data_IF_256353149844
#
_entry.id   IF_256353149844
#
_cell.length_a   1.000
_cell.length_b   1.000
_cell.length_c   1.000
_cell.angle_alpha   90.00
_cell.angle_beta   90.00
_cell.angle_gamma   90.00
#
_symmetry.space_group_name_H-M   'P 1'
#
loop_
_entity.id
_entity.type
_entity.pdbx_description
1 polymer ?
#
# COMPACT_ATOMS: atom_id res chain seq x y z
N UNK A 1 16.00 -0.34 19.27
CA UNK A 1 16.18 -0.01 18.10
C UNK A 1 14.12 0.74 17.84
N UNK A 2 13.81 1.75 17.74
CA UNK A 2 12.50 2.53 17.76
C UNK A 2 11.93 1.34 16.30
N UNK A 3 10.54 1.18 16.58
CA UNK A 3 9.69 0.52 16.03
C UNK A 3 8.54 1.58 14.96
N UNK A 4 8.48 1.73 13.90
CA UNK A 4 7.37 2.41 13.52
C UNK A 4 6.57 1.62 12.85
N UNK A 5 4.98 1.62 13.29
CA UNK A 5 3.97 0.58 12.59
C UNK A 5 3.21 1.35 11.42
N UNK A 6 2.69 0.41 10.29
CA UNK A 6 2.03 0.84 9.32
C UNK A 6 1.01 -0.01 9.01
N UNK A 7 -0.24 0.32 8.09
CA UNK A 7 -0.96 -0.49 7.75
C UNK A 7 -0.21 -0.80 6.34
N UNK A 8 -0.42 -2.67 5.81
CA UNK A 8 -0.19 -3.00 4.83
C UNK A 8 0.97 -4.17 4.89
N UNK A 9 1.74 -4.84 3.72
CA UNK A 9 2.44 -5.51 3.55
C UNK A 9 3.86 -5.19 3.39
N UNK A 10 5.52 -5.76 3.73
CA UNK A 10 6.44 -5.18 3.39
C UNK A 10 6.54 -4.96 2.10
N UNK A 11 7.02 -4.05 1.44
CA UNK A 11 7.19 -3.41 0.01
C UNK A 11 5.94 -2.78 -0.69
N UNK A 12 5.00 -2.07 0.14
CA UNK A 12 3.77 -1.25 -0.14
C UNK A 12 4.64 0.23 0.15
N UNK A 13 3.51 1.12 -0.61
CA UNK A 13 3.82 2.10 -0.46
C UNK A 13 4.39 2.86 1.37
N UNK A 14 3.33 2.48 2.36
CA UNK A 14 3.52 2.53 3.67
C UNK A 14 5.30 2.44 4.17
N UNK A 15 5.32 1.32 4.17
CA UNK A 15 6.39 0.63 3.87
C UNK A 15 7.71 1.41 3.83
N UNK A 16 7.51 1.96 2.57
CA UNK A 16 8.66 2.65 1.78
C UNK A 16 8.49 4.03 2.12
N UNK A 17 7.47 4.38 2.59
CA UNK A 17 7.66 5.98 3.68
C UNK A 17 7.93 5.71 4.88
N UNK A 18 8.01 4.23 5.65
CA UNK A 18 9.18 4.70 7.18
C UNK A 18 10.18 4.22 7.07
N UNK A 19 10.84 3.31 5.70
CA UNK A 19 12.07 3.29 5.91
C UNK A 19 12.78 4.72 5.27
N UNK A 20 12.08 5.31 4.15
CA UNK A 20 12.60 6.84 3.93
C UNK A 20 12.29 7.55 4.78
N UNK A 21 11.27 7.86 5.96
CA UNK A 21 11.58 8.76 6.80
C UNK A 21 12.25 8.42 8.41
N UNK A 22 12.11 7.21 8.66
CA UNK A 22 13.22 6.51 9.90
C UNK A 22 13.77 5.23 9.16
N UNK A 23 15.08 5.64 8.39
CA UNK A 23 15.56 4.00 8.07
C UNK A 23 16.51 3.57 9.50
N UNK A 24 16.29 4.45 10.54
CA UNK A 24 16.60 3.50 11.83
C UNK A 24 15.89 2.60 12.89
N UNK A 25 14.52 2.42 11.91
CA UNK A 25 13.39 2.20 12.84
C UNK A 25 13.23 0.61 12.01
N UNK A 26 12.38 0.05 13.13
CA UNK A 26 12.09 -1.12 12.39
C UNK A 26 10.50 -1.55 12.37
N UNK A 27 10.50 -1.52 10.69
CA UNK A 27 9.21 -1.33 9.85
C UNK A 27 8.01 -2.57 10.51
N UNK A 28 6.86 -1.91 10.98
CA UNK A 28 6.02 -3.41 11.95
C UNK A 28 4.93 -3.32 10.69
N UNK A 29 4.75 -4.36 10.15
CA UNK A 29 3.39 -4.22 9.26
C UNK A 29 2.12 -4.75 10.40
N UNK A 30 0.72 -3.72 10.06
CA UNK A 30 -0.56 -4.27 10.80
C UNK A 30 -1.33 -4.39 9.10
N UNK A 31 -2.93 -4.80 9.99
CA UNK A 31 -3.29 -5.49 8.97
C UNK A 31 -4.74 -4.05 8.97
N UNK A 32 -4.81 -2.99 10.03
CA UNK A 32 -5.56 -2.35 9.75
C UNK A 32 -5.21 -0.50 10.19
N UNK A 33 -5.51 0.51 9.59
CA UNK A 33 -5.11 2.04 10.53
C UNK A 33 -5.40 1.61 11.76
N UNK A 34 -6.64 1.05 12.47
CA UNK A 34 -7.27 0.49 13.83
C UNK A 34 -5.60 0.01 14.55
N UNK A 35 -5.20 -0.84 14.33
CA UNK A 35 -4.21 -1.75 14.65
C UNK A 35 -3.18 -1.26 14.67
N UNK A 36 -2.62 -0.20 13.78
CA UNK A 36 -1.50 0.79 13.87
C UNK A 36 -1.77 1.56 14.93
N UNK A 37 -3.00 2.34 15.16
CA UNK A 37 -3.15 3.32 16.42
C UNK A 37 -3.00 2.46 17.37
N UNK A 38 -3.35 1.25 17.69
CA UNK A 38 -3.80 0.54 18.92
C UNK A 38 -2.49 -0.15 19.23
N UNK A 39 -1.51 -0.32 18.09
CA UNK A 39 0.14 -0.15 18.41
C UNK A 39 0.92 0.63 18.88
N UNK A 40 0.83 1.90 18.28
CA UNK A 40 1.61 3.06 19.56
C UNK A 40 0.83 3.03 20.91
N UNK A 41 -0.28 3.42 21.00
CA UNK A 41 -1.08 3.21 22.21
C UNK A 41 -0.59 2.26 23.27
N UNK A 42 -0.69 1.08 22.94
CA UNK A 42 0.16 0.19 23.71
C UNK A 42 1.31 -0.09 23.39
N UNK A 43 2.44 0.75 23.60
CA UNK A 43 3.69 0.47 23.68
C UNK A 43 4.72 -0.66 22.85
N UNK A 44 3.85 -1.56 21.97
CA UNK A 44 3.87 -1.82 21.16
C UNK A 44 4.91 -1.56 19.50
N UNK A 45 4.55 -0.34 19.41
CA UNK A 45 5.10 0.66 18.19
C UNK A 45 5.93 2.12 19.15
N UNK A 46 6.89 2.27 18.68
CA UNK A 46 7.21 3.99 19.25
C UNK A 46 6.14 4.84 18.32
N UNK A 47 6.44 4.55 16.88
CA UNK A 47 5.28 5.54 15.88
C UNK A 47 4.56 5.04 14.95
N UNK A 48 3.60 5.92 13.95
CA UNK A 48 2.70 5.31 13.22
C UNK A 48 3.25 5.95 11.86
N UNK A 49 2.82 5.26 11.30
CA UNK A 49 2.94 6.15 9.32
C UNK A 49 1.73 5.90 9.36
N UNK A 50 0.92 6.92 8.74
CA UNK A 50 -0.44 6.87 8.44
C UNK A 50 -0.40 7.80 6.79
N UNK A 51 -1.27 7.04 6.20
CA UNK A 51 -1.15 8.04 4.77
C UNK A 51 -2.25 8.69 4.89
N UNK A 52 -2.20 10.42 4.90
CA UNK A 52 -3.27 11.15 5.11
C UNK A 52 -4.11 11.11 3.75
N UNK A 53 -3.38 11.50 3.07
CA UNK A 53 -3.85 12.28 1.50
C UNK A 53 -2.67 11.54 -0.11
N UNK A 54 -3.91 11.42 -0.93
CA UNK A 54 -2.94 11.33 -1.75
C UNK A 54 -3.83 11.95 -3.20
N UNK A 55 -2.64 12.70 -3.91
CA UNK A 55 -3.06 13.87 -4.91
C UNK A 55 -3.72 13.67 -5.89
N UNK A 56 -4.02 12.04 -6.06
CA UNK A 56 -5.00 11.89 -7.56
C UNK A 56 -6.13 11.49 -7.15
N UNK A 57 -6.13 10.71 -5.80
CA UNK A 57 -7.48 9.86 -4.85
C UNK A 57 -7.95 10.72 -4.13
N UNK A 58 -7.50 11.79 -3.40
CA UNK A 58 -7.85 12.65 -1.85
C UNK A 58 -7.53 12.19 -0.52
N UNK A 59 -8.29 12.73 0.21
CA UNK A 59 -8.26 12.16 1.52
C UNK A 59 -8.27 10.87 2.06
N UNK A 60 -7.29 10.58 2.48
CA UNK A 60 -8.40 8.75 3.57
C UNK A 60 -8.88 8.98 4.28
N UNK A 61 -10.44 8.70 4.15
CA UNK A 61 -11.10 8.99 5.01
C UNK A 61 -11.55 8.29 6.38
N UNK A 62 -10.83 7.23 6.19
CA UNK A 62 -10.73 6.56 7.16
C UNK A 62 -9.53 6.99 8.50
N UNK A 63 -8.18 7.76 8.26
CA UNK A 63 -7.58 8.31 8.83
C UNK A 63 -7.93 9.70 9.39
N UNK A 64 -8.93 10.47 8.96
CA UNK A 64 -9.17 11.64 9.00
C UNK A 64 -10.60 11.22 10.09
N UNK A 65 -11.10 9.91 10.08
CA UNK A 65 -11.87 9.37 11.00
C UNK A 65 -10.94 9.25 12.42
N UNK A 66 -10.38 8.20 12.74
CA UNK A 66 -9.38 7.82 13.33
C UNK A 66 -8.66 8.74 14.35
N UNK A 67 -7.97 9.52 13.60
CA UNK A 67 -6.71 10.19 14.49
C UNK A 67 -7.32 11.33 15.07
N UNK A 68 -8.54 12.23 15.21
CA UNK A 68 -8.87 13.00 16.28
C UNK A 68 -9.10 12.42 17.68
N UNK A 69 -9.11 11.27 17.52
CA UNK A 69 -10.13 10.54 18.97
C UNK A 69 -8.79 9.43 18.90
N UNK A 70 -7.83 9.24 18.52
CA UNK A 70 -6.80 8.39 18.48
C UNK A 70 -6.21 8.26 20.25
N UNK A 71 -5.48 9.72 20.26
CA UNK A 71 -4.63 10.38 21.58
C UNK A 71 -3.51 10.40 21.06
N UNK A 72 -2.88 10.38 19.19
CA UNK A 72 -1.57 10.62 18.81
C UNK A 72 -1.57 12.02 18.01
N UNK A 73 -0.28 12.39 18.02
CA UNK A 73 0.15 13.72 17.93
C UNK A 73 0.62 13.74 16.25
N UNK A 74 0.44 14.16 15.39
CA UNK A 74 1.49 14.18 14.02
C UNK A 74 2.77 15.10 14.23
N UNK A 75 3.76 14.57 14.14
CA UNK A 75 5.28 14.89 14.41
C UNK A 75 5.79 15.13 13.57
N UNK A 76 5.30 14.60 12.53
CA UNK A 76 6.35 14.74 10.98
C UNK A 76 5.36 14.61 9.61
N UNK A 77 6.19 14.73 8.35
CA UNK A 77 5.29 14.56 7.24
C UNK A 77 6.41 13.43 6.46
N UNK A 78 5.90 12.99 5.26
CA UNK A 78 6.55 12.42 4.06
C UNK A 78 5.90 12.39 3.05
N UNK A 79 6.07 12.73 1.91
CA UNK A 79 5.86 12.23 0.65
C UNK A 79 6.45 11.14 -0.30
N UNK A 80 6.01 10.15 -0.25
CA UNK A 80 6.14 9.34 -1.05
C UNK A 80 5.56 9.66 -2.55
N UNK A 81 6.43 9.13 -3.75
CA UNK A 81 5.85 9.04 -5.15
C UNK A 81 5.32 7.41 -5.20
N UNK A 82 3.90 7.50 -5.51
CA UNK A 82 3.10 6.42 -6.01
C UNK A 82 3.47 5.99 -7.68
N UNK A 83 4.02 5.02 -7.98
CA UNK A 83 4.95 4.80 -9.33
C UNK A 83 4.11 3.39 -9.34
N UNK A 84 2.73 3.57 -10.28
CA UNK A 84 2.39 2.31 -10.26
C UNK A 84 2.99 1.39 -11.34
N UNK A 85 3.20 0.20 -11.19
CA UNK A 85 4.02 -0.96 -12.50
C UNK A 85 2.80 -2.04 -12.34
N UNK A 86 3.04 -2.57 -13.87
CA UNK A 86 2.50 -3.71 -14.08
C UNK A 86 3.49 -4.79 -13.47
N UNK A 87 2.97 -5.90 -13.18
CA UNK A 87 4.17 -6.99 -13.13
C UNK A 87 3.62 -7.98 -13.73
N UNK A 88 4.52 -8.56 -14.51
CA UNK A 88 4.03 -10.08 -14.82
C UNK A 88 5.02 -11.18 -14.26
N UNK A 89 4.75 -12.44 -14.64
CA UNK A 89 5.50 -13.85 -14.73
C UNK A 89 6.49 -13.52 -15.83
N UNK A 90 8.17 -13.84 -15.33
CA UNK A 90 9.17 -13.75 -16.32
C UNK A 90 8.72 -14.22 -17.53
N UNK A 91 8.97 -13.48 -18.79
CA UNK A 91 9.31 -14.09 -20.42
C UNK A 91 7.38 -14.03 -20.79
N UNK A 92 6.74 -13.35 -19.80
CA UNK A 92 5.69 -12.81 -20.26
C UNK A 92 6.01 -11.32 -21.01
N UNK A 93 5.10 -11.08 -22.32
CA UNK A 93 5.03 -9.73 -22.78
C UNK A 93 3.56 -9.16 -22.42
N UNK A 94 3.32 -7.64 -22.37
CA UNK A 94 2.29 -7.28 -22.35
C UNK A 94 1.31 -7.64 -23.39
N UNK A 95 1.18 -8.47 -24.50
CA UNK A 95 -0.28 -9.01 -25.11
C UNK A 95 -0.70 -9.91 -24.05
N UNK A 96 0.77 -11.15 -23.64
CA UNK A 96 0.09 -11.77 -22.95
C UNK A 96 -0.80 -11.69 -21.94
N UNK A 97 -0.99 -10.48 -21.94
CA UNK A 97 -1.43 -10.06 -19.77
C UNK A 97 -3.45 -10.11 -20.32
N UNK A 98 -4.07 -10.59 -19.64
CA UNK A 98 -5.23 -10.22 -19.87
C UNK A 98 -6.45 -10.01 -18.77
N UNK A 99 -5.50 -9.67 -17.20
CA UNK A 99 -6.49 -9.39 -16.25
C UNK A 99 -4.77 -8.78 -15.45
N UNK A 100 -5.12 -7.36 -14.40
CA UNK A 100 -4.19 -6.91 -13.27
C UNK A 100 -4.81 -7.52 -12.39
N UNK A 101 -4.27 -7.81 -11.13
CA UNK A 101 -5.11 -7.42 -10.29
C UNK A 101 -4.33 -6.42 -9.08
N UNK A 102 -5.08 -5.48 -8.73
CA UNK A 102 -4.83 -4.39 -7.83
C UNK A 102 -5.66 -4.28 -6.57
N UNK A 103 -4.97 -2.99 -5.31
CA UNK A 103 -5.76 -2.52 -4.79
C UNK A 103 -6.58 -1.76 -5.70
N UNK A 104 -8.51 -1.80 -4.79
CA UNK A 104 -9.48 -0.68 -5.68
C UNK A 104 -9.42 0.10 -6.04
N UNK A 105 -7.69 1.18 -5.20
CA UNK A 105 -7.67 2.69 -5.42
C UNK A 105 -6.51 2.82 -6.26
N UNK A 106 -5.81 1.41 -6.79
CA UNK A 106 -5.01 1.84 -7.59
C UNK A 106 -5.52 1.94 -9.25
N UNK A 107 -6.85 0.77 -9.07
CA UNK A 107 -7.24 0.70 -10.65
C UNK A 107 -7.85 1.24 -11.13
N UNK A 108 -8.39 2.72 -10.72
CA UNK A 108 -8.87 3.64 -11.40
C UNK A 108 -7.92 4.97 -11.48
N UNK A 109 -6.38 4.54 -10.96
CA UNK A 109 -5.40 6.04 -11.68
C UNK A 109 -4.55 4.61 -13.06
N UNK A 110 -5.27 3.29 -12.90
CA UNK A 110 -4.41 2.68 -13.97
C UNK A 110 -5.57 2.58 -15.40
N UNK A 111 -6.33 3.17 -14.86
CA UNK A 111 -7.80 2.84 -16.13
C UNK A 111 -7.28 2.96 -17.83
N UNK A 112 -7.07 4.04 -17.91
CA UNK A 112 -6.33 4.80 -19.16
C UNK A 112 -5.48 3.44 -19.74
N UNK A 113 -4.35 3.38 -18.97
CA UNK A 113 -3.23 2.41 -19.65
C UNK A 113 -3.68 0.86 -19.86
N UNK A 114 -4.95 0.45 -18.45
CA UNK A 114 -5.45 -0.91 -18.63
C UNK A 114 -6.75 -0.98 -19.95
N UNK A 115 -7.44 0.22 -20.50
CA UNK A 115 -8.32 0.27 -21.40
C UNK A 115 -7.64 0.13 -22.87
N UNK A 116 -6.41 0.86 -23.14
CA UNK A 116 -5.68 0.62 -24.15
C UNK A 116 -5.31 -0.37 -24.46
N UNK A 117 -4.90 -0.99 -23.40
CA UNK A 117 -4.03 -2.72 -23.08
C UNK A 117 -4.98 -3.63 -23.73
N UNK A 118 -6.48 -3.47 -23.13
CA UNK A 118 -7.58 -4.60 -22.93
C UNK A 118 -7.19 -5.43 -22.04
N UNK A 119 -6.94 -4.71 -20.61
CA UNK A 119 -6.36 -5.13 -19.30
C UNK A 119 -7.87 -5.33 -18.54
N UNK A 120 -8.28 -6.31 -18.41
CA UNK A 120 -9.23 -6.51 -16.98
C UNK A 120 -8.70 -6.02 -15.81
N UNK A 121 -9.10 -5.17 -14.97
CA UNK A 121 -8.71 -5.01 -13.87
C UNK A 121 -9.58 -5.60 -12.49
N UNK A 122 -8.80 -6.52 -11.92
CA UNK A 122 -9.99 -7.28 -10.82
C UNK A 122 -9.21 -6.25 -9.46
N UNK A 123 -10.45 -6.66 -8.78
CA UNK A 123 -9.94 -5.85 -7.31
C UNK A 123 -9.25 -7.00 -6.00
N UNK A 124 -8.29 -6.67 -5.27
CA UNK A 124 -7.25 -7.67 -4.65
C UNK A 124 -7.20 -6.73 -3.30
N UNK A 125 -7.22 -6.90 -2.20
CA UNK A 125 -7.22 -6.52 -0.64
C UNK A 125 -6.13 -5.65 -0.89
N UNK A 126 -4.85 -6.03 -1.15
CA UNK A 126 -3.88 -5.40 -1.33
C UNK A 126 -3.11 -5.19 -2.47
N UNK A 127 -2.22 -4.21 -3.31
CA UNK A 127 -1.44 -4.21 -4.50
C UNK A 127 -0.04 -5.24 -4.32
N UNK A 128 0.86 -5.37 -2.77
CA UNK A 128 1.65 -6.09 -2.52
C UNK A 128 1.44 -7.76 -2.78
N UNK A 129 0.06 -7.73 -1.74
CA UNK A 129 -0.30 -9.42 -1.61
C UNK A 129 -0.41 -9.91 -3.21
N UNK A 130 -1.16 -9.12 -4.19
CA UNK A 130 -1.36 -9.35 -5.26
C UNK A 130 -0.38 -9.70 -6.06
N UNK A 131 1.02 -8.85 -5.92
CA UNK A 131 1.92 -8.90 -6.44
C UNK A 131 2.95 -10.37 -5.77
N UNK A 132 2.76 -10.36 -4.53
CA UNK A 132 3.41 -11.80 -3.63
C UNK A 132 2.93 -12.85 -3.99
N UNK A 133 0.99 -13.41 -4.48
CA UNK A 133 0.68 -14.60 -4.87
C UNK A 133 0.61 -14.59 -6.59
N UNK A 134 1.40 -13.75 -6.84
CA UNK A 134 1.77 -14.03 -8.88
C UNK A 134 2.63 -14.94 -8.77
N UNK A 135 3.72 -14.71 -8.02
CA UNK A 135 5.41 -16.21 -7.99
C UNK A 135 4.75 -17.40 -7.63
N UNK A 136 3.39 -17.61 -6.90
CA UNK A 136 2.72 -18.62 -6.77
C UNK A 136 1.69 -19.43 -7.70
N UNK A 137 1.50 -18.27 -8.32
CA UNK A 137 0.22 -18.61 -9.29
C UNK A 137 0.75 -19.22 -11.14
N UNK A 138 -0.05 -20.84 -10.65
CA UNK A 138 0.27 -21.14 -12.23
C UNK A 138 -0.73 -20.82 -13.54
N UNK A 139 -1.30 -19.75 -13.02
CA UNK A 139 -2.05 -19.44 -14.13
C UNK A 139 -1.41 -18.43 -14.92
N UNK A 140 -0.92 -18.97 -16.63
CA UNK A 140 -1.06 -18.02 -17.32
C UNK A 140 -1.99 -17.26 -17.38
N UNK A 141 -1.83 -15.91 -17.04
CA UNK A 141 -2.34 -14.64 -17.49
C UNK A 141 -3.21 -14.32 -16.97
N UNK A 142 -2.93 -14.08 -15.11
CA UNK A 142 -3.29 -12.98 -14.37
C UNK A 142 -2.05 -11.96 -14.07
#
# INVERSE_FOLDING_TARGET
MKTIAFQGELGAYSHEACMSARPNCKALPCKSFEDVIYSVNNNVADLAMLPVENTTYGRVADIHRLLPGSGLHIIDEVFTRVRINLLGLPGKKLKDIEAAEAHPVLLPQAASFLDKNKIRGIKAVDSAGAAAALKGSKAAGL
#
